data_IF_976743635511
#
_entry.id   IF_976743635511
#
_cell.length_a   1.000
_cell.length_b   1.000
_cell.length_c   1.000
_cell.angle_alpha   90.00
_cell.angle_beta   90.00
_cell.angle_gamma   90.00
#
_symmetry.space_group_name_H-M   'P 1'
#
loop_
_entity.id
_entity.type
_entity.pdbx_description
1 polymer ?
#
# COMPACT_ATOMS: atom_id res chain seq x y z
N UNK A 1 -16.80 3.90 -2.83
CA UNK A 1 -16.18 4.94 -2.03
C UNK A 1 -14.70 4.82 -2.31
N UNK A 2 -14.14 5.63 -2.23
CA UNK A 2 -12.95 6.40 -3.39
C UNK A 2 -11.90 5.85 -2.62
N UNK A 3 -11.11 5.15 -2.39
CA UNK A 3 -9.64 4.86 -1.77
C UNK A 3 -8.63 5.61 -2.43
N UNK A 4 -8.16 6.28 -1.81
CA UNK A 4 -6.81 7.09 -2.02
C UNK A 4 -5.70 6.67 -2.42
N UNK A 5 -5.05 7.14 -3.41
CA UNK A 5 -4.36 6.24 -4.00
C UNK A 5 -2.81 7.26 -3.64
N UNK A 6 -1.90 6.71 -3.87
CA UNK A 6 -0.53 7.45 -3.44
C UNK A 6 0.87 6.70 -3.93
N UNK A 7 1.83 7.31 -4.26
CA UNK A 7 2.48 6.72 -5.60
C UNK A 7 3.72 7.02 -4.82
N UNK A 8 4.79 6.50 -4.47
CA UNK A 8 6.01 6.44 -3.61
C UNK A 8 7.46 5.77 -4.42
N UNK A 9 7.77 6.67 -5.02
CA UNK A 9 8.98 5.93 -6.27
C UNK A 9 10.12 6.04 -5.43
N UNK A 10 10.69 5.42 -5.67
CA UNK A 10 12.49 4.87 -5.24
C UNK A 10 13.59 4.86 -6.25
N UNK A 11 14.59 5.73 -5.93
CA UNK A 11 15.28 5.56 -6.88
C UNK A 11 16.33 4.17 -6.75
N UNK A 12 16.75 3.90 -7.66
CA UNK A 12 18.05 2.80 -7.73
C UNK A 12 19.13 3.00 -6.31
N UNK A 13 19.28 2.13 -5.88
CA UNK A 13 20.08 2.38 -4.54
C UNK A 13 21.43 1.34 -5.04
N UNK A 14 22.75 1.37 -5.53
CA UNK A 14 23.77 0.75 -5.47
C UNK A 14 23.99 -0.44 -4.58
N UNK A 15 23.75 -0.03 -3.24
CA UNK A 15 24.16 -0.37 -1.66
C UNK A 15 23.25 -1.17 -1.46
N UNK A 16 22.29 -1.98 -1.90
CA UNK A 16 21.29 -2.33 -1.52
C UNK A 16 21.17 -4.64 -2.01
N UNK A 17 20.96 -5.16 -0.92
CA UNK A 17 21.42 -6.51 -0.45
C UNK A 17 20.63 -7.21 -1.85
N UNK A 18 20.56 -6.63 -3.05
CA UNK A 18 20.23 -7.57 -3.83
C UNK A 18 19.01 -8.40 -3.70
N UNK A 19 18.32 -7.90 -2.55
CA UNK A 19 16.86 -8.69 -2.31
C UNK A 19 15.43 -7.61 -2.70
N UNK A 20 14.97 -8.58 -3.54
CA UNK A 20 13.71 -8.36 -4.15
C UNK A 20 13.04 -7.01 -3.43
N UNK A 21 12.25 -6.02 -3.60
CA UNK A 21 11.55 -4.61 -3.50
C UNK A 21 10.38 -5.29 -2.91
N UNK A 22 9.90 -6.26 -3.91
CA UNK A 22 9.06 -6.99 -3.42
C UNK A 22 8.51 -7.78 -1.92
N UNK A 23 9.07 -8.59 -2.21
CA UNK A 23 9.57 -9.17 -1.16
C UNK A 23 10.13 -8.35 0.12
N UNK A 24 10.90 -7.74 0.25
CA UNK A 24 11.43 -6.64 1.36
C UNK A 24 10.05 -6.04 1.68
N UNK A 25 8.86 -5.21 0.80
CA UNK A 25 8.08 -4.43 1.14
C UNK A 25 6.92 -5.66 1.42
N UNK A 26 6.67 -6.50 1.34
CA UNK A 26 5.54 -7.52 1.81
C UNK A 26 6.20 -7.87 3.20
N UNK A 27 7.08 -8.04 3.49
CA UNK A 27 7.72 -8.30 4.65
C UNK A 27 7.46 -7.44 6.12
N UNK A 28 7.66 -6.42 5.21
CA UNK A 28 7.46 -5.20 6.28
C UNK A 28 6.07 -4.94 6.67
N UNK A 29 5.29 -5.14 5.44
CA UNK A 29 3.91 -4.92 5.73
C UNK A 29 3.21 -6.10 6.70
N UNK A 30 3.60 -7.00 6.29
CA UNK A 30 3.00 -8.04 6.98
C UNK A 30 3.42 -7.94 8.48
N UNK A 31 4.52 -7.83 8.77
CA UNK A 31 4.80 -6.86 10.20
C UNK A 31 4.17 -5.96 10.55
N UNK A 32 4.07 -4.72 9.51
CA UNK A 32 3.27 -3.45 10.03
C UNK A 32 2.04 -3.91 10.77
N UNK A 33 1.24 -4.48 9.75
CA UNK A 33 -0.05 -4.85 9.87
C UNK A 33 -0.63 -5.68 11.36
N UNK A 34 0.34 -6.48 11.82
CA UNK A 34 0.25 -6.95 13.55
C UNK A 34 -0.59 -5.77 14.03
N UNK A 35 0.23 -4.18 14.44
CA UNK A 35 -0.07 -3.44 15.10
C UNK A 35 -0.95 -2.47 14.79
N UNK A 36 -1.12 -2.56 13.00
CA UNK A 36 -2.23 -1.76 12.56
C UNK A 36 -3.29 -3.13 11.75
N UNK A 37 -3.58 -3.65 12.81
CA UNK A 37 -4.67 -4.70 12.38
C UNK A 37 -5.88 -4.40 11.48
N UNK A 38 -6.58 -3.03 11.96
CA UNK A 38 -7.95 -3.25 11.55
C UNK A 38 -7.32 -2.95 10.08
N UNK A 39 -6.15 -2.78 9.59
CA UNK A 39 -5.92 -2.28 7.92
C UNK A 39 -6.63 -3.89 7.31
N UNK A 40 -5.92 -4.90 7.80
CA UNK A 40 -6.38 -6.40 7.33
C UNK A 40 -8.12 -6.90 7.65
N UNK A 41 -8.98 -6.07 7.46
CA UNK A 41 -10.24 -6.00 8.12
C UNK A 41 -11.10 -5.44 6.44
N UNK A 42 -11.95 -5.62 6.53
CA UNK A 42 -13.08 -5.23 5.93
C UNK A 42 -14.30 -3.86 6.11
N UNK A 43 -14.60 -2.46 5.57
CA UNK A 43 -15.98 -1.75 5.53
C UNK A 43 -16.86 -2.65 5.49
N UNK A 44 -17.72 -2.25 7.09
CA UNK A 44 -19.08 -2.88 6.71
C UNK A 44 -19.55 -1.79 7.27
N UNK A 45 -21.39 -1.81 7.03
CA UNK A 45 -22.43 -1.31 7.51
C UNK A 45 -23.37 -2.23 8.70
N UNK A 46 -23.48 -1.43 9.57
CA UNK A 46 -24.41 -2.20 11.00
C UNK A 46 -25.80 -2.25 10.28
N UNK A 47 -25.81 -3.43 10.52
CA UNK A 47 -27.86 -3.28 10.17
C UNK A 47 -28.55 -2.67 10.92
N UNK A 48 -29.53 -2.14 10.51
CA UNK A 48 -30.10 -0.72 11.30
C UNK A 48 -29.53 0.32 11.03
N UNK A 49 -28.93 0.53 12.11
CA UNK A 49 -28.72 1.99 12.03
C UNK A 49 -27.46 2.61 11.02
N UNK A 50 -27.36 2.00 10.14
CA UNK A 50 -26.58 2.25 9.44
C UNK A 50 -25.52 2.65 9.00
N UNK A 51 -24.20 2.51 10.29
CA UNK A 51 -23.23 3.15 11.13
C UNK A 51 -22.13 2.11 10.11
N UNK A 52 -21.36 2.81 9.38
CA UNK A 52 -20.06 2.52 9.48
C UNK A 52 -19.08 1.95 10.00
N UNK A 53 -18.19 0.54 10.08
CA UNK A 53 -16.85 0.57 10.58
C UNK A 53 -16.72 -0.20 9.97
N UNK A 54 -15.32 -1.05 10.87
CA UNK A 54 -14.29 -1.47 10.22
C UNK A 54 -14.46 -2.96 10.96
N UNK A 55 -14.77 -4.19 10.14
CA UNK A 55 -14.66 -5.27 10.77
C UNK A 55 -13.88 -6.40 10.42
N UNK A 56 -12.96 -5.88 11.89
CA UNK A 56 -11.28 -6.55 11.83
C UNK A 56 -11.01 -8.61 11.47
N UNK A 57 -12.04 -8.84 10.55
CA UNK A 57 -12.29 -9.93 9.78
C UNK A 57 -10.78 -10.70 9.45
N UNK A 58 -9.72 -10.05 9.71
CA UNK A 58 -8.27 -10.13 8.93
C UNK A 58 -8.00 -11.28 8.01
N UNK A 59 -8.77 -11.28 7.01
CA UNK A 59 -8.95 -10.97 5.53
C UNK A 59 -7.99 -10.29 4.39
N UNK A 60 -6.86 -9.92 5.32
CA UNK A 60 -5.65 -9.68 4.82
C UNK A 60 -6.17 -8.13 3.36
N UNK A 61 -4.74 -8.29 2.81
CA UNK A 61 -4.68 -6.65 2.10
C UNK A 61 -4.11 -7.42 0.37
N UNK A 62 -4.98 -6.72 -0.41
CA UNK A 62 -4.49 -6.96 -1.52
C UNK A 62 -3.04 -6.60 -1.95
N UNK A 63 -2.43 -7.70 -2.04
CA UNK A 63 -0.20 -7.07 -2.70
C UNK A 63 -0.32 -7.64 -3.90
N UNK A 64 0.41 -6.60 -4.71
CA UNK A 64 0.33 -7.02 -6.13
C UNK A 64 1.97 -6.99 -6.53
N UNK A 65 2.63 -7.47 -7.01
CA UNK A 65 4.11 -7.35 -7.80
C UNK A 65 4.16 -7.22 -9.19
N UNK A 66 4.62 -6.26 -9.79
CA UNK A 66 4.76 -5.99 -10.93
C UNK A 66 6.24 -5.60 -11.74
N UNK A 67 5.97 -5.89 -12.41
CA UNK A 67 7.52 -5.49 -13.42
C UNK A 67 7.08 -5.02 -14.72
N UNK A 68 7.92 -3.35 -14.79
CA UNK A 68 7.65 -2.94 -15.99
C UNK A 68 9.36 -2.65 -16.41
N UNK A 69 9.28 -2.92 -18.13
CA UNK A 69 10.34 -2.95 -19.07
C UNK A 69 10.70 -1.52 -19.51
N UNK A 70 11.00 -0.62 -18.66
CA UNK A 70 11.64 0.57 -18.56
C UNK A 70 12.13 1.22 -17.79
N UNK A 71 12.98 2.29 -17.45
CA UNK A 71 13.76 2.74 -16.44
C UNK A 71 13.09 4.13 -15.80
N UNK A 72 13.02 4.28 -14.61
CA UNK A 72 12.13 5.36 -14.07
C UNK A 72 13.23 6.89 -14.88
N UNK A 73 14.24 6.86 -15.42
CA UNK A 73 14.59 8.00 -16.18
C UNK A 73 13.70 7.90 -17.46
N UNK A 74 13.43 6.94 -18.25
CA UNK A 74 12.51 6.90 -19.84
C UNK A 74 11.54 7.51 -19.08
N UNK A 75 10.72 7.70 -17.88
CA UNK A 75 9.18 8.20 -17.66
C UNK A 75 9.21 9.46 -16.59
N UNK A 76 10.71 10.01 -16.42
CA UNK A 76 10.78 11.03 -15.95
C UNK A 76 10.45 11.16 -14.52
N UNK A 77 10.94 9.89 -13.61
CA UNK A 77 10.76 9.28 -12.41
C UNK A 77 9.06 9.64 -11.88
N UNK A 78 8.27 9.68 -12.67
CA UNK A 78 6.88 10.02 -12.64
C UNK A 78 6.74 11.06 -12.00
N UNK A 79 7.23 12.63 -12.66
CA UNK A 79 6.83 13.51 -12.05
C UNK A 79 6.16 13.95 -12.86
N UNK A 80 5.14 15.30 -12.46
CA UNK A 80 4.28 15.89 -13.31
C UNK A 80 4.51 16.49 -14.10
N UNK A 81 4.14 16.32 -15.41
CA UNK A 81 2.70 15.58 -16.10
C UNK A 81 3.20 14.24 -15.98
N UNK A 82 2.41 13.13 -15.50
CA UNK A 82 2.77 11.65 -15.57
C UNK A 82 2.92 11.79 -17.23
N UNK A 83 4.07 10.59 -17.10
CA UNK A 83 4.56 9.87 -18.48
C UNK A 83 3.52 8.44 -19.03
N UNK A 84 3.39 8.33 -18.10
CA UNK A 84 2.32 7.22 -17.81
C UNK A 84 1.15 7.13 -17.09
N UNK A 85 0.11 6.91 -17.13
CA UNK A 85 -1.09 6.60 -16.90
C UNK A 85 -1.33 6.05 -15.74
N UNK A 86 -1.79 6.62 -14.33
CA UNK A 86 -1.80 5.90 -13.32
C UNK A 86 -2.67 4.91 -13.52
N UNK A 87 -3.39 4.17 -14.22
CA UNK A 87 -4.04 3.11 -14.36
C UNK A 87 -3.05 2.10 -14.86
N UNK A 88 -2.09 2.52 -15.86
CA UNK A 88 -0.80 1.20 -16.07
C UNK A 88 0.16 1.33 -15.16
N UNK A 89 0.17 2.45 -14.21
CA UNK A 89 1.24 2.05 -13.29
C UNK A 89 0.82 1.19 -12.21
N UNK A 90 -0.78 1.04 -11.63
CA UNK A 90 -1.25 1.24 -10.55
C UNK A 90 -2.41 -0.14 -11.26
N UNK A 91 -2.06 -1.30 -11.16
CA UNK A 91 -2.62 -2.04 -11.70
C UNK A 91 -3.63 -2.53 -10.75
N UNK A 92 -5.09 -2.92 -11.47
CA UNK A 92 -6.19 -3.26 -10.52
C UNK A 92 -5.76 -4.97 -10.47
N UNK A 93 -6.67 -5.00 -8.89
CA UNK A 93 -6.18 -6.65 -8.65
C UNK A 93 -6.75 -7.71 -9.79
N UNK A 94 -6.23 -8.97 -10.02
CA UNK A 94 -6.66 -9.65 -10.49
C UNK A 94 -6.65 -11.20 -9.87
N UNK A 95 -8.09 -12.16 -9.88
CA UNK A 95 -9.03 -11.19 -11.01
C UNK A 95 -9.74 -9.79 -10.29
N UNK A 96 -10.36 -9.15 -11.04
CA UNK A 96 -10.94 -7.72 -10.64
C UNK A 96 -11.88 -7.77 -9.38
N UNK A 97 -11.84 -7.07 -8.49
CA UNK A 97 -12.90 -7.34 -7.70
C UNK A 97 -14.23 -6.68 -8.20
N UNK A 98 -15.16 -7.25 -7.62
CA UNK A 98 -16.77 -6.55 -8.18
C UNK A 98 -16.58 -5.37 -7.33
N UNK A 99 -17.23 -4.16 -7.40
CA UNK A 99 -17.15 -3.13 -7.24
C UNK A 99 -17.76 -2.99 -5.59
N UNK A 100 -19.00 -3.90 -4.97
CA UNK A 100 -19.13 -4.25 -4.06
C UNK A 100 -17.55 -5.13 -2.97
N UNK A 101 -16.87 -5.43 -3.63
CA UNK A 101 -15.58 -5.90 -3.06
C UNK A 101 -14.73 -4.85 -2.63
N UNK A 102 -14.45 -4.34 -4.13
CA UNK A 102 -13.55 -3.14 -3.77
C UNK A 102 -14.02 -2.16 -2.92
N UNK A 103 -15.27 -1.58 -2.89
CA UNK A 103 -15.97 -1.15 -1.75
C UNK A 103 -15.56 -1.42 -0.14
N UNK A 104 -15.32 -2.50 -0.09
CA UNK A 104 -14.75 -2.88 1.44
C UNK A 104 -13.40 -3.10 1.74
N UNK A 105 -12.98 -2.58 0.81
CA UNK A 105 -11.19 -3.01 1.06
C UNK A 105 -10.87 -1.44 2.24
N UNK A 106 -9.90 -1.61 2.76
CA UNK A 106 -9.31 -0.38 3.51
C UNK A 106 -8.22 -0.39 2.50
N UNK A 107 -7.32 -1.35 2.62
CA UNK A 107 -5.62 -1.09 2.12
C UNK A 107 -5.49 -2.16 0.43
N UNK A 108 -5.18 -1.44 0.09
CA UNK A 108 -4.50 -2.63 -1.48
C UNK A 108 -2.76 -1.83 -1.92
N UNK A 109 -1.88 -2.68 -1.76
CA UNK A 109 -0.65 -2.35 -2.16
C UNK A 109 -0.10 -2.89 -3.11
N UNK A 110 0.48 -1.99 -4.14
CA UNK A 110 1.54 -2.49 -5.41
C UNK A 110 3.23 -2.11 -5.08
N UNK A 111 3.67 -3.37 -5.34
CA UNK A 111 4.94 -2.88 -5.86
C UNK A 111 5.44 -2.94 -7.31
N UNK A 112 6.09 -1.86 -8.05
CA UNK A 112 6.38 -2.02 -9.47
C UNK A 112 7.89 -1.85 -9.48
N UNK A 113 8.71 -2.95 -10.07
CA UNK A 113 9.80 -2.87 -9.96
C UNK A 113 10.34 -2.34 -11.72
N UNK A 114 11.84 -1.48 -11.78
CA UNK A 114 12.06 -1.00 -13.14
C UNK A 114 13.14 -1.46 -13.48
N UNK A 115 13.85 -1.82 -14.85
CA UNK A 115 14.82 -2.42 -15.08
C UNK A 115 15.94 -1.71 -14.55
N UNK A 116 15.71 -0.40 -14.32
CA UNK A 116 17.42 0.51 -13.54
C UNK A 116 17.38 -0.21 -12.44
N UNK A 117 16.44 -0.98 -11.89
CA UNK A 117 16.65 -1.38 -10.27
C UNK A 117 15.73 -0.50 -8.92
N UNK A 118 15.44 0.52 -9.72
CA UNK A 118 14.24 1.56 -9.05
C UNK A 118 13.01 0.69 -9.01
N UNK A 119 12.05 1.31 -8.20
CA UNK A 119 10.94 0.70 -7.95
C UNK A 119 9.83 1.79 -7.59
N UNK A 120 8.41 1.19 -7.57
CA UNK A 120 7.37 2.10 -6.92
C UNK A 120 6.58 1.80 -6.38
N UNK A 121 6.28 2.14 -4.92
CA UNK A 121 4.96 1.66 -4.31
C UNK A 121 3.67 2.21 -4.38
N UNK A 122 2.79 1.58 -4.85
CA UNK A 122 1.57 2.30 -5.14
C UNK A 122 0.82 1.78 -3.55
N UNK A 123 0.36 2.63 -3.06
CA UNK A 123 -0.97 2.74 -1.55
C UNK A 123 -2.68 3.12 -1.99
N UNK A 124 -3.02 2.23 -2.12
CA UNK A 124 -4.52 2.62 -2.11
C UNK A 124 -5.29 2.52 -0.52
N UNK A 125 -5.76 3.73 -0.12
CA UNK A 125 -6.29 3.92 1.16
C UNK A 125 -7.56 4.07 1.41
N UNK A 126 -8.85 3.22 2.07
CA UNK A 126 -9.71 4.25 2.09
C UNK A 126 -9.82 4.99 3.30
N UNK A 127 -10.22 6.23 2.24
CA UNK A 127 -10.49 7.86 3.89
C UNK A 127 -11.34 7.49 4.28
N UNK A 128 -12.42 6.76 4.73
CA UNK A 128 -13.00 6.36 5.62
C UNK A 128 -12.54 5.69 7.10
N UNK A 129 -11.24 5.27 6.82
CA UNK A 129 -10.50 4.60 7.77
C UNK A 129 -9.19 5.73 8.44
N UNK A 130 -8.50 6.57 7.59
CA UNK A 130 -7.51 7.08 7.79
C UNK A 130 -7.17 8.66 6.98
N UNK A 131 -6.92 9.52 8.00
CA UNK A 131 -6.73 10.78 6.98
C UNK A 131 -5.25 10.66 6.61
N UNK A 132 -4.66 11.79 5.51
CA UNK A 132 -3.38 11.30 5.23
C UNK A 132 -2.12 11.34 6.51
N UNK A 133 -2.51 12.02 7.45
CA UNK A 133 -1.39 11.26 8.46
C UNK A 133 -1.44 10.41 9.10
N UNK A 134 -2.71 9.41 8.99
CA UNK A 134 -2.82 8.27 9.57
C UNK A 134 -2.12 7.41 8.14
N UNK A 135 -2.66 7.94 7.68
CA UNK A 135 -1.97 6.60 6.21
C UNK A 135 -0.43 6.93 6.29
N UNK A 136 0.30 8.44 6.56
CA UNK A 136 1.54 8.72 6.24
C UNK A 136 2.08 7.63 7.55
N UNK A 137 1.93 7.74 8.56
CA UNK A 137 2.20 6.68 9.71
C UNK A 137 2.26 5.85 10.03
N UNK A 138 1.25 4.71 8.76
CA UNK A 138 1.13 3.57 8.51
C UNK A 138 2.55 2.88 7.44
N UNK A 139 2.66 4.09 6.34
CA UNK A 139 3.56 4.14 5.45
C UNK A 139 5.00 4.20 5.87
N UNK A 140 5.36 5.29 7.06
CA UNK A 140 6.13 5.63 7.80
C UNK A 140 6.54 4.25 8.59
N UNK A 141 5.72 3.37 9.41
CA UNK A 141 6.15 2.11 9.82
C UNK A 141 6.10 1.20 9.10
N UNK A 142 5.95 0.50 7.63
CA UNK A 142 6.55 0.26 7.13
C UNK A 142 7.95 0.27 6.55
N UNK A 143 8.23 1.54 6.11
CA UNK A 143 9.35 1.82 6.12
C UNK A 143 10.43 1.61 7.08
N UNK A 144 10.36 1.36 7.85
CA UNK A 144 10.98 1.60 9.37
C UNK A 144 11.25 0.08 8.76
N UNK A 145 9.98 -1.11 8.66
CA UNK A 145 10.40 -2.26 9.34
C UNK A 145 11.11 -2.91 7.71
N UNK A 146 10.75 -2.29 6.79
CA UNK A 146 11.77 -3.00 5.58
C UNK A 146 12.84 -2.18 6.01
N UNK A 147 13.43 -1.27 6.55
CA UNK A 147 15.29 -0.96 6.68
C UNK A 147 15.48 -1.92 7.74
N UNK A 148 14.89 -3.04 8.29
CA UNK A 148 15.59 -3.91 9.32
C UNK A 148 15.33 -3.27 10.68
N UNK A 149 14.52 -2.33 10.68
CA UNK A 149 13.98 -1.86 11.97
C UNK A 149 13.38 -3.00 12.89
N UNK A 150 13.63 -3.05 14.58
CA UNK A 150 13.02 -4.33 14.79
C UNK A 150 11.48 -4.13 15.20
N UNK A 151 11.13 -2.80 15.73
CA UNK A 151 9.70 -2.25 16.48
C UNK A 151 9.50 -0.79 15.93
N UNK A 152 8.11 -0.23 15.28
CA UNK A 152 8.02 0.52 14.78
C UNK A 152 8.37 2.04 16.14
N UNK A 153 8.93 2.91 15.35
CA UNK A 153 9.11 4.21 16.31
C UNK A 153 7.80 4.95 17.11
N UNK A 154 6.60 4.94 16.39
CA UNK A 154 5.02 5.27 16.81
C UNK A 154 4.47 4.50 16.57
N UNK A 155 3.96 3.81 17.73
CA UNK A 155 3.21 2.58 17.67
C UNK A 155 1.08 3.33 16.93
N UNK A 156 0.34 2.61 16.63
CA UNK A 156 -0.60 2.86 16.43
C UNK A 156 -1.52 3.29 17.90
N UNK A 157 -2.06 4.37 17.50
CA UNK A 157 -3.44 4.37 18.68
C UNK A 157 -3.90 3.21 19.00
N UNK A 158 -4.49 2.59 20.41
CA UNK A 158 -5.27 1.32 20.53
C UNK A 158 -6.18 2.64 21.11
N UNK A 159 -7.77 2.68 20.44
CA UNK A 159 -8.60 3.19 21.35
C UNK A 159 -9.43 1.55 21.81
N UNK A 160 -8.76 0.69 22.95
CA UNK A 160 -9.93 0.04 23.92
C UNK A 160 -10.32 0.81 24.77
#
# INVERSE_FOLDING_TARGET
>A
MALIESLHVFKPDPTRDGASPSETIERALARALVDYYPLVGRLAVSEGAGGLHVDCSAEGVWFIEAVVRCRLEDVDYLEYPLQIPNDDLLLHPLPRPTHEEESKLILLVQVTAFECGGFVVGFWFSHAVADGLGAAKFMGAVGELARGVDRVSVAPTSLL
#
